data_IF_056556701625
#
_entry.id   IF_056556701625
#
_cell.length_a   1.000
_cell.length_b   1.000
_cell.length_c   1.000
_cell.angle_alpha   90.00
_cell.angle_beta   90.00
_cell.angle_gamma   90.00
#
_symmetry.space_group_name_H-M   'P 1'
#
loop_
_entity.id
_entity.type
_entity.pdbx_description
1 polymer ?
#
# COMPACT_ATOMS: atom_id res chain seq x y z
N UNK A 1 29.18 36.36 -17.17
CA UNK A 1 28.11 35.04 -17.13
C UNK A 1 26.81 35.99 -17.79
N UNK A 2 26.15 35.08 -18.62
CA UNK A 2 24.65 35.79 -19.24
C UNK A 2 23.89 35.38 -17.85
N UNK A 3 22.99 36.03 -17.39
CA UNK A 3 21.89 35.76 -16.29
C UNK A 3 20.97 35.33 -17.03
N UNK A 4 20.88 33.70 -16.58
CA UNK A 4 19.47 33.01 -16.58
C UNK A 4 18.19 33.48 -15.70
N UNK A 5 16.88 33.56 -16.38
CA UNK A 5 16.06 34.08 -15.73
C UNK A 5 15.02 32.51 -15.74
N UNK A 6 14.54 32.27 -14.50
CA UNK A 6 13.57 31.53 -14.39
C UNK A 6 12.63 31.58 -13.69
N UNK A 7 11.56 31.16 -14.64
CA UNK A 7 9.92 31.82 -14.15
C UNK A 7 8.95 29.90 -13.99
N UNK A 8 8.02 30.33 -13.29
CA UNK A 8 7.19 29.01 -12.99
C UNK A 8 5.82 29.72 -12.78
N UNK A 9 5.21 29.72 -14.36
CA UNK A 9 3.64 30.16 -14.37
C UNK A 9 2.60 29.94 -13.42
N UNK A 10 1.82 30.44 -12.58
CA UNK A 10 1.04 30.14 -11.86
C UNK A 10 -0.13 29.34 -12.68
N UNK A 11 -0.28 27.92 -11.63
CA UNK A 11 -1.23 27.26 -11.81
C UNK A 11 -0.67 26.17 -13.18
N UNK A 12 0.35 26.31 -13.27
CA UNK A 12 0.93 25.54 -14.56
C UNK A 12 2.03 24.53 -14.27
N UNK A 13 2.45 23.42 -14.99
CA UNK A 13 3.26 22.59 -14.17
C UNK A 13 4.48 23.01 -15.24
N UNK A 14 4.37 24.44 -15.51
CA UNK A 14 5.63 24.76 -16.93
C UNK A 14 6.75 25.66 -15.89
N UNK A 15 7.58 25.47 -16.44
CA UNK A 15 9.17 26.01 -16.33
C UNK A 15 9.36 26.89 -17.41
N UNK A 16 9.61 28.53 -17.84
CA UNK A 16 10.10 29.40 -18.68
C UNK A 16 11.24 29.59 -18.25
N UNK A 17 11.87 29.97 -19.56
CA UNK A 17 13.67 29.84 -19.36
C UNK A 17 13.85 30.94 -20.35
N UNK A 18 14.74 32.13 -19.78
CA UNK A 18 14.85 32.90 -20.75
C UNK A 18 16.43 33.34 -20.36
N UNK A 19 17.57 33.81 -21.05
CA UNK A 19 18.67 34.17 -21.22
C UNK A 19 18.68 35.87 -21.56
N UNK A 20 19.24 37.02 -21.15
CA UNK A 20 19.76 37.94 -21.79
C UNK A 20 20.87 37.98 -22.23
N UNK A 21 21.59 38.39 -23.25
CA UNK A 21 22.86 38.58 -23.79
C UNK A 21 23.03 39.11 -25.20
N UNK A 22 24.23 39.67 -25.08
CA UNK A 22 24.33 40.47 -26.85
C UNK A 22 24.87 39.79 -27.88
N UNK A 23 25.18 38.37 -27.81
CA UNK A 23 25.41 37.20 -28.61
C UNK A 23 23.72 36.62 -28.42
N UNK A 24 22.64 36.83 -29.41
CA UNK A 24 21.64 36.35 -29.17
C UNK A 24 21.91 34.81 -29.49
N UNK A 25 22.04 34.41 -31.31
CA UNK A 25 22.96 32.85 -31.23
C UNK A 25 23.33 32.05 -30.55
N UNK A 26 24.10 32.28 -29.88
CA UNK A 26 25.13 31.88 -28.56
C UNK A 26 24.09 31.74 -27.59
N UNK A 27 23.42 32.77 -27.11
CA UNK A 27 22.46 32.49 -25.92
C UNK A 27 21.04 31.54 -26.15
N UNK A 28 20.69 31.11 -27.57
CA UNK A 28 19.65 30.34 -28.16
C UNK A 28 20.29 29.00 -27.96
N UNK A 29 21.64 28.28 -28.33
CA UNK A 29 22.74 27.52 -27.95
C UNK A 29 22.04 26.96 -26.53
N UNK A 30 22.66 28.12 -25.91
CA UNK A 30 22.96 27.61 -24.48
C UNK A 30 21.74 27.42 -23.67
N UNK A 31 20.18 27.52 -23.89
CA UNK A 31 19.27 27.58 -23.60
C UNK A 31 18.57 26.07 -24.46
N UNK A 32 19.57 25.94 -25.63
CA UNK A 32 19.20 24.69 -26.44
C UNK A 32 19.93 23.11 -25.34
N UNK A 33 20.82 23.63 -25.13
CA UNK A 33 22.27 22.69 -24.40
C UNK A 33 21.51 22.28 -22.66
N UNK A 34 21.03 23.23 -22.30
CA UNK A 34 20.37 23.42 -20.87
C UNK A 34 19.28 22.63 -21.14
N UNK A 35 17.89 22.77 -21.83
CA UNK A 35 17.26 21.58 -22.20
C UNK A 35 17.47 20.48 -22.21
N UNK A 36 18.30 20.21 -23.16
CA UNK A 36 18.79 18.51 -23.15
C UNK A 36 19.35 17.72 -21.72
N UNK A 37 19.99 19.01 -21.08
CA UNK A 37 20.86 18.34 -19.61
C UNK A 37 19.67 17.69 -18.75
N UNK A 38 18.59 19.20 -18.81
CA UNK A 38 17.51 18.81 -18.37
C UNK A 38 16.54 17.34 -18.46
N UNK A 39 16.42 17.51 -19.52
CA UNK A 39 15.72 16.50 -20.21
C UNK A 39 16.17 14.88 -19.58
N UNK A 40 17.82 15.22 -20.32
CA UNK A 40 18.86 14.18 -19.69
C UNK A 40 18.39 13.46 -18.06
N UNK A 41 18.86 14.37 -17.44
CA UNK A 41 18.84 14.06 -16.07
C UNK A 41 17.56 13.48 -15.35
N UNK A 42 16.37 14.62 -15.85
CA UNK A 42 14.80 14.12 -15.56
C UNK A 42 14.86 12.48 -16.25
N UNK A 43 15.21 12.40 -17.27
CA UNK A 43 15.22 10.59 -17.92
C UNK A 43 15.99 9.51 -17.24
N UNK A 44 16.99 9.78 -16.06
CA UNK A 44 17.39 8.87 -15.62
C UNK A 44 16.63 9.11 -14.33
N UNK A 45 16.09 9.94 -13.18
CA UNK A 45 15.78 10.29 -11.97
C UNK A 45 14.20 9.44 -12.68
N UNK A 46 13.50 9.66 -13.64
CA UNK A 46 12.39 8.62 -13.68
C UNK A 46 12.45 7.13 -14.04
N UNK A 47 13.84 6.91 -15.04
CA UNK A 47 13.91 5.27 -14.94
C UNK A 47 14.23 5.02 -13.37
N UNK A 48 14.90 5.39 -13.03
CA UNK A 48 15.16 4.63 -11.08
C UNK A 48 13.72 5.04 -10.56
N UNK A 49 13.17 6.43 -10.42
CA UNK A 49 12.02 5.60 -9.96
C UNK A 49 10.85 4.71 -10.47
N UNK A 50 11.08 4.46 -11.96
CA UNK A 50 10.19 3.66 -12.54
C UNK A 50 10.99 1.96 -11.94
N UNK A 51 12.13 1.62 -11.76
CA UNK A 51 12.75 0.61 -11.56
C UNK A 51 12.32 0.32 -10.19
N UNK A 52 12.45 1.51 -8.93
CA UNK A 52 12.46 1.28 -7.76
C UNK A 52 10.25 1.06 -7.48
N UNK A 53 10.01 1.44 -8.18
CA UNK A 53 8.80 1.26 -8.03
C UNK A 53 8.08 -0.17 -8.55
N UNK A 54 9.07 -0.83 -9.56
CA UNK A 54 8.89 -2.27 -10.11
C UNK A 54 8.90 -3.21 -9.19
N UNK A 55 10.18 -2.98 -8.42
CA UNK A 55 11.13 -3.74 -7.62
C UNK A 55 9.94 -4.16 -6.07
N UNK A 56 9.19 -2.68 -5.81
CA UNK A 56 8.13 -2.99 -4.78
C UNK A 56 7.30 -3.52 -5.27
N UNK A 57 6.48 -3.52 -6.49
CA UNK A 57 5.58 -4.32 -6.66
C UNK A 57 6.28 -5.93 -6.61
N UNK A 58 6.67 -5.96 -7.30
CA UNK A 58 7.42 -7.67 -7.14
C UNK A 58 8.20 -8.10 -5.87
N UNK A 59 8.11 -7.72 -5.10
CA UNK A 59 8.16 -7.90 -3.43
C UNK A 59 6.98 -8.06 -2.70
N UNK A 60 5.88 -7.04 -3.43
CA UNK A 60 4.61 -7.19 -3.20
C UNK A 60 3.65 -8.55 -3.27
N UNK A 61 4.40 -8.80 -4.54
CA UNK A 61 3.82 -9.97 -5.32
C UNK A 61 4.49 -11.01 -4.89
N UNK A 62 5.64 -11.32 -4.30
CA UNK A 62 6.28 -12.76 -3.64
C UNK A 62 5.83 -12.88 -2.48
N UNK A 63 5.49 -11.63 -1.73
CA UNK A 63 4.58 -11.79 0.05
C UNK A 63 3.31 -12.50 -0.45
N UNK A 64 2.53 -12.02 -1.52
CA UNK A 64 1.26 -12.60 -1.62
C UNK A 64 1.57 -14.11 -2.07
N UNK A 65 2.61 -14.32 -2.46
CA UNK A 65 2.48 -16.02 -3.25
C UNK A 65 2.84 -16.57 -1.63
N UNK A 66 3.99 -16.26 -0.50
CA UNK A 66 4.35 -16.62 0.72
C UNK A 66 2.45 -16.77 1.61
N UNK A 67 2.22 -16.09 1.15
CA UNK A 67 0.88 -16.05 2.23
C UNK A 67 -0.22 -16.91 1.63
N UNK A 68 -0.34 -17.08 0.01
CA UNK A 68 -0.99 -18.47 -0.50
C UNK A 68 -0.54 -19.47 -0.09
N UNK A 69 0.61 -19.60 0.00
CA UNK A 69 1.22 -20.69 0.54
C UNK A 69 0.88 -21.60 1.97
N UNK A 70 0.87 -20.41 2.68
CA UNK A 70 0.43 -20.34 4.26
C UNK A 70 -0.82 -20.67 4.40
N UNK A 71 -1.65 -20.27 3.66
CA UNK A 71 -2.98 -20.38 3.45
C UNK A 71 -3.04 -21.78 2.80
N UNK A 72 -2.36 -22.58 2.05
CA UNK A 72 -2.57 -23.89 2.01
C UNK A 72 -2.15 -25.05 2.91
N UNK A 73 -0.59 -24.59 3.68
CA UNK A 73 -0.45 -25.37 4.54
C UNK A 73 -1.54 -25.55 5.23
N UNK A 74 -2.43 -24.17 5.39
CA UNK A 74 -3.26 -24.39 7.13
C UNK A 74 -4.62 -25.22 6.44
N UNK A 75 -4.82 -24.88 5.20
CA UNK A 75 -5.92 -26.05 4.44
C UNK A 75 -5.61 -27.56 4.94
N UNK A 76 -4.29 -27.56 4.39
CA UNK A 76 -3.81 -29.29 4.97
C UNK A 76 -3.51 -29.19 5.74
N UNK A 77 -3.83 -28.61 7.18
CA UNK A 77 -4.24 -29.25 8.56
C UNK A 77 -5.85 -29.39 8.84
N UNK A 78 -6.74 -29.18 8.27
CA UNK A 78 -7.96 -29.09 8.48
C UNK A 78 -8.74 -30.74 8.17
N UNK A 79 -8.12 -31.11 7.01
CA UNK A 79 -8.24 -32.76 6.17
C UNK A 79 -8.15 -33.74 7.41
N UNK A 80 -7.00 -33.51 8.25
CA UNK A 80 -7.18 -34.81 9.15
C UNK A 80 -8.05 -34.84 10.28
N UNK A 81 -8.22 -33.49 10.74
CA UNK A 81 -9.29 -33.04 11.50
C UNK A 81 -10.57 -33.45 11.10
N UNK A 82 -11.18 -33.38 9.85
CA UNK A 82 -12.15 -33.88 9.66
C UNK A 82 -12.30 -35.50 9.58
N UNK A 83 -11.57 -36.03 8.70
CA UNK A 83 -10.99 -37.22 8.92
C UNK A 83 -10.98 -37.80 10.46
N UNK A 84 -10.55 -37.26 11.65
CA UNK A 84 -10.29 -36.97 13.03
C UNK A 84 -12.40 -37.61 13.51
N UNK A 85 -12.52 -36.28 13.37
CA UNK A 85 -13.57 -35.91 13.70
C UNK A 85 -14.47 -37.01 13.06
N UNK A 86 -14.61 -37.77 11.55
CA UNK A 86 -15.63 -38.75 11.30
C UNK A 86 -15.39 -40.02 12.36
N UNK A 87 -13.80 -40.08 12.05
CA UNK A 87 -13.46 -41.70 12.96
C UNK A 87 -14.70 -41.92 13.88
N UNK A 88 -14.19 -40.66 15.14
CA UNK A 88 -14.80 -40.87 16.69
C UNK A 88 -15.81 -41.00 16.42
N UNK A 89 -17.00 -39.51 15.30
CA UNK A 89 -18.27 -40.13 15.04
C UNK A 89 -18.86 -41.70 15.10
N UNK A 90 -17.87 -42.36 13.93
CA UNK A 90 -18.19 -43.37 14.02
C UNK A 90 -17.91 -44.35 15.51
N UNK A 91 -16.82 -44.11 16.11
CA UNK A 91 -16.45 -44.92 17.51
C UNK A 91 -17.86 -44.56 18.56
N UNK A 92 -18.67 -43.15 18.23
CA UNK A 92 -19.47 -42.62 19.08
C UNK A 92 -20.99 -43.84 18.72
N UNK A 93 -21.09 -44.04 17.36
CA UNK A 93 -22.16 -44.88 16.97
C UNK A 93 -22.12 -46.38 17.82
N UNK A 94 -20.96 -46.82 17.24
CA UNK A 94 -20.29 -48.08 17.86
C UNK A 94 -20.97 -48.22 19.66
N UNK A 95 -20.15 -47.42 19.91
CA UNK A 95 -20.43 -47.41 21.60
C UNK A 95 -21.83 -46.80 22.26
N UNK A 96 -22.51 -46.33 21.62
CA UNK A 96 -24.18 -45.97 21.60
C UNK A 96 -25.02 -47.61 21.54
N UNK A 97 -24.57 -47.98 20.43
CA UNK A 97 -25.22 -49.60 19.93
C UNK A 97 -24.78 -50.57 21.46
N UNK A 98 -23.65 -50.71 21.90
CA UNK A 98 -22.92 -51.24 23.06
C UNK A 98 -23.99 -50.46 24.19
N UNK A 99 -23.84 -49.65 24.29
CA UNK A 99 -25.11 -48.75 25.47
C UNK A 99 -26.27 -48.94 25.62
N UNK A 100 -26.94 -49.29 24.28
CA UNK A 100 -28.62 -49.65 24.34
C UNK A 100 -28.18 -51.37 24.53
N UNK A 101 -27.44 -52.20 24.08
CA UNK A 101 -27.35 -53.67 24.18
C UNK A 101 -27.32 -53.77 25.95
N UNK A 102 -26.31 -53.08 26.15
CA UNK A 102 -26.13 -53.05 28.39
C UNK A 102 -27.23 -52.49 29.04
N UNK A 103 -28.27 -51.67 28.40
CA UNK A 103 -29.44 -50.68 29.07
C UNK A 103 -30.38 -51.97 28.91
N UNK A 104 -30.40 -52.75 27.79
CA UNK A 104 -31.70 -53.50 27.68
C UNK A 104 -31.65 -54.99 28.77
N UNK A 105 -30.07 -55.26 28.59
CA UNK A 105 -29.74 -55.91 29.79
C UNK A 105 -29.98 -55.56 31.15
N UNK A 106 -29.81 -54.76 31.61
CA UNK A 106 -30.38 -54.02 33.00
C UNK A 106 -31.35 -53.97 33.31
N UNK A 107 -32.36 -53.54 32.00
CA UNK A 107 -34.12 -53.95 32.15
C UNK A 107 -34.91 -55.18 32.09
N UNK A 108 -33.57 -56.09 32.03
CA UNK A 108 -34.22 -57.41 31.82
C UNK A 108 -33.73 -58.30 33.44
N UNK A 109 -32.69 -58.18 33.73
CA UNK A 109 -32.44 -58.16 34.99
C UNK A 109 -32.68 -57.49 36.34
N UNK A 110 -33.24 -56.54 36.18
CA UNK A 110 -34.29 -55.68 37.05
C UNK A 110 -35.52 -56.38 37.04
N UNK A 111 -36.05 -56.79 36.06
CA UNK A 111 -37.56 -57.19 35.75
C UNK A 111 -37.59 -58.87 36.79
N UNK A 112 -36.14 -59.69 36.57
CA UNK A 112 -36.48 -60.75 37.23
C UNK A 112 -36.20 -60.62 38.76
N UNK A 113 -35.36 -59.67 39.66
CA UNK A 113 -34.98 -59.66 40.75
C UNK A 113 -36.01 -59.72 41.45
N UNK A 114 -37.21 -58.97 41.41
CA UNK A 114 -38.69 -59.67 42.37
C UNK A 114 -39.15 -60.70 42.42
N UNK A 115 -38.40 -61.40 41.40
CA UNK A 115 -38.24 -63.19 41.88
C UNK A 115 -37.91 -64.18 42.06
N UNK A 116 -36.73 -64.20 41.98
CA UNK A 116 -35.25 -64.80 41.89
C UNK A 116 -34.24 -63.53 42.66
N UNK A 117 -33.88 -63.72 44.03
CA UNK A 117 -32.78 -62.76 44.88
C UNK A 117 -31.96 -63.54 44.96
N UNK A 118 -31.28 -64.36 43.75
CA UNK A 118 -29.84 -64.55 44.30
C UNK A 118 -28.68 -64.10 44.08
N UNK A 119 -27.66 -64.25 45.17
CA UNK A 119 -26.61 -63.61 45.30
C UNK A 119 -25.78 -63.04 43.67
N UNK A 120 -25.97 -64.31 42.37
CA UNK A 120 -25.61 -64.20 41.29
C UNK A 120 -26.37 -63.04 40.06
N UNK A 121 -27.29 -63.13 40.43
CA UNK A 121 -28.47 -62.38 39.86
C UNK A 121 -27.68 -60.69 40.19
N UNK A 122 -28.34 -60.62 40.99
CA UNK A 122 -27.50 -58.76 41.86
C UNK A 122 -25.91 -58.93 41.39
N UNK A 123 -24.93 -59.21 41.76
CA UNK A 123 -23.78 -59.51 41.08
C UNK A 123 -23.91 -59.06 39.48
N UNK A 124 -24.58 -59.63 38.68
CA UNK A 124 -24.87 -59.48 37.12
C UNK A 124 -25.27 -58.53 37.18
N UNK A 125 -26.62 -57.87 37.68
CA UNK A 125 -26.99 -56.54 37.43
C UNK A 125 -25.96 -55.61 37.78
N UNK A 126 -25.20 -55.43 38.72
CA UNK A 126 -24.10 -54.38 39.40
C UNK A 126 -23.03 -54.40 38.30
N UNK A 127 -22.80 -55.67 38.34
CA UNK A 127 -21.39 -55.24 37.14
C UNK A 127 -22.03 -54.76 35.48
N UNK A 128 -23.23 -54.88 35.68
CA UNK A 128 -23.71 -54.62 33.97
C UNK A 128 -23.99 -52.99 33.91
N UNK A 129 -24.68 -52.63 35.37
CA UNK A 129 -24.66 -51.21 35.45
C UNK A 129 -22.83 -50.50 35.62
N UNK A 130 -22.35 -51.06 36.18
CA UNK A 130 -20.57 -50.39 36.03
C UNK A 130 -20.17 -50.24 34.37
N UNK A 131 -20.64 -51.28 34.15
CA UNK A 131 -20.10 -51.30 32.21
C UNK A 131 -20.70 -50.43 31.81
N UNK A 132 -22.29 -50.61 32.05
CA UNK A 132 -23.43 -49.19 31.27
C UNK A 132 -22.98 -47.48 31.77
N UNK A 133 -22.26 -47.55 32.83
CA UNK A 133 -21.69 -46.35 33.58
C UNK A 133 -20.37 -45.82 32.57
N UNK A 134 -19.72 -46.85 32.73
CA UNK A 134 -18.04 -46.92 31.59
C UNK A 134 -18.50 -46.51 30.76
N UNK A 135 -19.72 -46.97 29.93
CA UNK A 135 -19.97 -47.08 28.25
C UNK A 135 -20.28 -45.24 27.91
N UNK A 136 -21.21 -44.58 28.95
CA UNK A 136 -21.79 -43.74 29.02
C UNK A 136 -21.04 -42.56 29.24
N UNK A 137 -19.30 -42.71 30.24
CA UNK A 137 -18.58 -42.06 30.11
C UNK A 137 -17.75 -41.82 29.03
N UNK A 138 -17.56 -43.24 28.32
CA UNK A 138 -16.72 -42.97 27.13
C UNK A 138 -16.89 -42.33 25.95
N UNK A 139 -18.84 -42.28 25.78
CA UNK A 139 -19.43 -41.54 25.03
C UNK A 139 -19.36 -40.41 25.08
N UNK A 140 -19.68 -39.72 26.37
CA UNK A 140 -18.99 -37.94 27.12
C UNK A 140 -17.64 -37.81 26.57
N UNK A 141 -16.84 -38.49 26.82
CA UNK A 141 -15.38 -37.98 26.84
C UNK A 141 -15.30 -38.18 25.22
N UNK A 142 -15.85 -39.34 24.25
CA UNK A 142 -15.52 -38.83 22.67
C UNK A 142 -16.17 -37.68 22.11
N UNK A 143 -17.20 -37.35 22.81
CA UNK A 143 -18.12 -35.85 22.46
C UNK A 143 -17.33 -34.56 22.79
N UNK A 144 -16.69 -34.84 23.91
CA UNK A 144 -16.00 -33.69 24.69
C UNK A 144 -14.19 -33.64 22.98
N UNK A 145 -13.92 -34.63 22.75
CA UNK A 145 -12.67 -34.70 21.98
C UNK A 145 -13.52 -33.95 20.60
N UNK A 146 -14.41 -34.27 20.22
CA UNK A 146 -15.31 -33.56 19.05
C UNK A 146 -15.35 -32.47 19.27
N UNK A 147 -15.49 -31.82 19.98
CA UNK A 147 -16.13 -30.10 20.27
C UNK A 147 -14.92 -29.63 20.28
N UNK A 148 -13.25 -30.47 20.99
CA UNK A 148 -12.30 -29.56 20.74
C UNK A 148 -11.95 -29.62 19.32
N UNK A 149 -11.92 -30.63 18.48
CA UNK A 149 -11.92 -30.66 17.40
C UNK A 149 -12.09 -29.78 16.27
N UNK A 150 -13.38 -29.80 16.69
CA UNK A 150 -14.37 -28.13 15.93
C UNK A 150 -13.95 -26.87 16.36
N UNK A 151 -13.35 -27.04 17.54
CA UNK A 151 -12.86 -25.55 17.49
C UNK A 151 -12.06 -25.16 17.05
N UNK A 152 -10.67 -26.03 17.29
CA UNK A 152 -9.46 -26.19 16.67
C UNK A 152 -9.08 -25.92 15.00
N UNK A 153 -10.51 -26.75 14.37
CA UNK A 153 -10.90 -26.25 13.03
C UNK A 153 -11.52 -25.03 12.85
N UNK A 154 -11.81 -24.22 13.66
CA UNK A 154 -12.52 -23.03 13.89
C UNK A 154 -12.26 -21.60 13.26
N UNK A 155 -10.39 -22.07 14.33
CA UNK A 155 -9.47 -21.47 14.57
C UNK A 155 -8.95 -21.56 13.44
N UNK A 156 -8.45 -22.28 12.85
CA UNK A 156 -7.78 -22.39 11.63
C UNK A 156 -8.20 -21.73 10.40
N UNK A 157 -9.80 -22.11 10.16
CA UNK A 157 -10.67 -21.03 9.26
C UNK A 157 -10.89 -19.72 9.73
N UNK A 158 -10.38 -18.90 11.09
CA UNK A 158 -10.15 -17.77 11.48
C UNK A 158 -9.01 -17.51 11.04
N UNK A 159 -7.89 -17.87 11.32
CA UNK A 159 -6.51 -17.92 10.89
C UNK A 159 -6.83 -17.92 9.31
N UNK A 160 -6.76 -18.53 8.54
CA UNK A 160 -7.30 -18.02 6.55
C UNK A 160 -7.79 -17.09 6.68
N UNK A 161 -9.02 -16.65 7.59
CA UNK A 161 -9.34 -15.26 6.93
C UNK A 161 -8.66 -14.37 7.14
N UNK A 162 -7.99 -13.98 8.42
CA UNK A 162 -7.12 -13.14 8.53
C UNK A 162 -5.61 -12.84 7.27
N UNK A 163 -5.44 -14.18 7.36
CA UNK A 163 -4.53 -14.10 5.85
C UNK A 163 -5.19 -13.68 4.42
N UNK A 164 -6.30 -13.87 4.18
CA UNK A 164 -7.21 -13.62 3.06
C UNK A 164 -7.21 -11.95 3.43
N UNK A 165 -7.44 -11.36 4.32
CA UNK A 165 -7.49 -9.94 4.37
C UNK A 165 -6.28 -9.33 4.58
N UNK A 166 -5.37 -10.04 4.90
CA UNK A 166 -4.03 -9.32 4.65
C UNK A 166 -3.46 -9.54 2.85
N UNK A 167 -3.26 -10.77 2.26
CA UNK A 167 -3.77 -10.30 1.01
C UNK A 167 -4.38 -9.25 -0.08
N UNK A 168 -5.71 -9.03 0.37
CA UNK A 168 -6.81 -7.92 -0.17
C UNK A 168 -5.26 -6.68 -0.09
N UNK A 169 -5.19 -6.14 1.29
CA UNK A 169 -4.33 -5.38 1.34
C UNK A 169 -2.95 -4.85 0.53
N UNK A 170 -2.61 -5.96 0.53
CA UNK A 170 -1.25 -6.12 -0.48
C UNK A 170 -1.49 -5.63 -1.99
N UNK A 171 -2.90 -6.67 -2.33
CA UNK A 171 -3.15 -6.05 -3.69
C UNK A 171 -3.90 -4.67 -4.07
N UNK A 172 -4.52 -4.40 -2.97
CA UNK A 172 -4.60 -2.71 -2.57
C UNK A 172 -3.04 -1.69 -2.86
N UNK A 173 -1.92 -2.04 -2.16
CA UNK A 173 -0.64 -1.31 -2.18
C UNK A 173 0.00 -1.55 -3.40
N UNK A 174 -0.38 -2.89 -4.39
CA UNK A 174 -0.18 -3.10 -5.84
C UNK A 174 -0.51 -2.37 -6.65
N UNK A 175 -2.20 -1.80 -6.62
CA UNK A 175 -2.80 -1.37 -6.96
C UNK A 175 -1.86 0.36 -7.57
N UNK A 176 -2.39 0.78 -5.71
CA UNK A 176 -1.48 2.32 -5.68
C UNK A 176 -0.03 2.73 -5.90
N UNK A 177 0.70 1.10 -6.32
CA UNK A 177 2.04 1.35 -6.92
C UNK A 177 1.41 1.44 -8.74
N UNK A 178 1.11 0.77 -9.06
CA UNK A 178 0.44 0.71 -10.55
C UNK A 178 -0.24 2.03 -10.78
N UNK A 179 -0.70 2.52 -10.39
CA UNK A 179 -1.30 4.40 -10.87
C UNK A 179 -0.31 5.46 -10.58
N UNK A 180 0.36 5.31 -9.21
CA UNK A 180 2.01 5.66 -9.10
C UNK A 180 2.91 5.54 -10.42
N UNK A 181 2.95 4.66 -11.28
CA UNK A 181 3.57 4.13 -12.05
C UNK A 181 2.60 5.13 -13.37
N UNK A 182 1.43 5.26 -14.26
CA UNK A 182 1.10 5.43 -14.77
C UNK A 182 1.02 7.11 -14.82
N UNK A 183 0.35 8.03 -13.50
CA UNK A 183 0.71 9.41 -12.92
C UNK A 183 2.35 10.19 -13.93
N UNK A 184 3.52 9.18 -13.64
CA UNK A 184 4.90 9.16 -14.04
C UNK A 184 4.75 10.08 -15.58
N UNK A 185 4.72 11.19 -15.64
CA UNK A 185 4.88 12.44 -16.77
C UNK A 185 6.61 12.42 -17.34
N UNK A 186 7.13 11.66 -18.27
CA UNK A 186 8.56 12.47 -18.93
C UNK A 186 8.65 13.85 -19.58
N UNK A 187 9.41 14.80 -19.01
CA UNK A 187 9.64 16.03 -19.29
C UNK A 187 9.73 16.51 -20.36
N UNK A 188 9.53 17.77 -20.84
CA UNK A 188 8.90 17.41 -22.52
C UNK A 188 9.42 19.26 -22.34
N UNK A 189 9.82 19.44 -23.78
CA UNK A 189 10.01 21.12 -24.54
C UNK A 189 8.95 21.56 -24.92
N UNK A 190 7.85 22.37 -24.26
CA UNK A 190 6.67 22.59 -24.79
C UNK A 190 7.13 23.83 -26.43
N UNK A 191 8.29 24.69 -26.02
CA UNK A 191 8.43 25.98 -26.75
C UNK A 191 10.49 25.50 -26.84
N UNK A 192 10.69 25.54 -27.86
CA UNK A 192 11.74 25.59 -28.24
C UNK A 192 12.33 26.76 -28.17
N UNK A 193 14.04 27.04 -27.72
CA UNK A 193 14.66 28.37 -27.61
C UNK A 193 14.29 29.61 -29.25
N UNK A 194 13.86 30.71 -28.63
CA UNK A 194 13.93 31.85 -29.74
C UNK A 194 14.82 32.60 -29.53
N UNK A 195 15.08 33.52 -30.87
CA UNK A 195 15.67 34.64 -30.07
C UNK A 195 14.45 35.66 -30.42
N UNK A 196 14.71 36.78 -29.72
CA UNK A 196 13.36 38.22 -29.70
C UNK A 196 14.15 38.96 -30.72
N UNK A 197 12.84 39.19 -31.97
CA UNK A 197 13.32 40.19 -33.13
C UNK A 197 13.97 41.42 -32.41
N UNK A 198 13.13 41.93 -31.28
CA UNK A 198 13.66 43.72 -31.04
C UNK A 198 14.61 43.20 -29.82
N UNK A 199 15.53 44.39 -29.53
CA UNK A 199 16.12 44.22 -28.26
C UNK A 199 15.61 44.57 -27.13
N UNK A 200 16.09 43.81 -26.43
CA UNK A 200 15.33 44.01 -24.85
C UNK A 200 15.63 45.48 -23.83
N UNK A 201 16.84 45.38 -24.34
CA UNK A 201 18.01 46.27 -23.90
C UNK A 201 18.80 46.89 -24.76
N UNK A 202 19.11 48.33 -24.41
CA UNK A 202 18.95 49.65 -23.70
C UNK A 202 17.67 50.19 -24.15
N UNK A 203 16.54 50.41 -23.36
CA UNK A 203 15.22 51.27 -23.53
C UNK A 203 15.11 52.71 -24.48
N UNK A 204 15.96 52.95 -25.69
CA UNK A 204 16.44 53.77 -26.74
C UNK A 204 15.56 54.84 -25.88
N UNK A 205 14.30 54.59 -26.28
CA UNK A 205 13.02 56.18 -26.36
C UNK A 205 13.06 56.72 -24.62
N UNK A 206 13.55 55.52 -23.64
CA UNK A 206 13.44 55.63 -22.14
C UNK A 206 14.69 56.51 -22.31
N UNK A 207 15.63 56.30 -22.78
CA UNK A 207 17.29 57.31 -22.68
C UNK A 207 17.13 58.21 -23.51
N UNK A 208 16.42 58.51 -24.20
CA UNK A 208 16.01 59.69 -24.80
C UNK A 208 15.34 61.11 -24.44
N UNK A 209 14.21 60.06 -23.27
CA UNK A 209 13.48 61.34 -22.67
C UNK A 209 14.08 61.73 -22.01
N UNK A 210 14.86 60.63 -20.61
CA UNK A 210 15.74 61.33 -19.82
C UNK A 210 17.24 61.90 -19.88
N UNK A 211 17.91 61.82 -21.15
CA UNK A 211 18.62 62.66 -21.20
C UNK A 211 18.19 64.12 -21.99
N UNK A 212 16.59 64.16 -22.45
CA UNK A 212 15.92 65.21 -23.05
C UNK A 212 15.74 66.50 -21.32
N UNK A 213 15.24 65.59 -20.54
CA UNK A 213 14.91 66.07 -19.33
C UNK A 213 16.48 66.26 -18.40
N UNK A 214 17.23 65.52 -17.79
CA UNK A 214 18.13 65.88 -17.67
C UNK A 214 19.27 67.11 -18.58
N UNK A 215 19.12 67.35 -19.91
CA UNK A 215 19.50 68.51 -20.68
C UNK A 215 18.66 69.72 -20.28
N UNK A 216 17.66 69.46 -19.94
CA UNK A 216 16.77 70.56 -19.26
C UNK A 216 17.37 71.30 -17.66
N UNK A 217 17.45 70.31 -17.06
CA UNK A 217 18.04 70.50 -15.80
C UNK A 217 19.35 71.12 -15.47
N UNK A 218 20.42 70.45 -16.53
CA UNK A 218 21.18 71.53 -16.35
C UNK A 218 21.12 73.29 -17.29
N UNK A 219 21.02 72.99 -18.66
CA UNK A 219 20.53 74.20 -18.74
C UNK A 219 19.37 75.23 -17.88
N UNK A 220 18.90 75.08 -16.79
CA UNK A 220 18.08 75.92 -16.11
C UNK A 220 19.50 75.95 -14.97
N UNK A 221 20.13 74.93 -14.35
CA UNK A 221 21.32 75.57 -13.14
C UNK A 221 22.66 75.90 -14.03
N UNK A 222 22.86 76.26 -15.33
CA UNK A 222 23.90 77.56 -15.99
C UNK A 222 23.21 78.37 -15.68
N UNK A 223 22.08 78.78 -16.52
CA UNK A 223 21.34 79.85 -16.59
C UNK A 223 21.34 80.63 -15.32
N UNK A 224 21.15 79.80 -13.80
CA UNK A 224 21.07 80.60 -12.25
C UNK A 224 23.06 80.94 -12.15
N UNK A 225 23.40 79.73 -12.44
CA UNK A 225 25.10 80.00 -11.88
C UNK A 225 25.42 80.78 -13.06
N UNK A 226 25.15 81.36 -13.91
CA UNK A 226 25.53 82.71 -14.72
C UNK A 226 25.15 83.63 -14.12
N UNK A 227 23.69 83.72 -13.58
CA UNK A 227 23.24 85.16 -13.13
C UNK A 227 23.74 85.16 -11.55
N UNK A 228 24.05 83.88 -10.87
CA UNK A 228 24.88 84.00 -10.05
C UNK A 228 26.20 84.75 -9.45
N UNK A 229 26.61 84.52 -10.95
CA UNK A 229 28.47 84.90 -11.05
C UNK A 229 28.14 86.44 -11.41
N UNK A 230 27.25 87.13 -11.74
CA UNK A 230 27.15 88.37 -12.30
C UNK A 230 26.42 89.08 -11.31
N UNK A 231 26.12 88.55 -10.41
CA UNK A 231 25.51 89.49 -9.43
C UNK A 231 26.65 89.08 -8.32
N UNK A 232 27.29 88.56 -8.12
CA UNK A 232 28.50 88.19 -6.99
C UNK A 232 29.46 89.01 -7.74
N UNK A 233 29.85 89.64 -8.86
CA UNK A 233 30.69 90.63 -8.96
C UNK A 233 30.65 92.37 -8.64
N UNK A 234 30.07 92.41 -7.71
CA UNK A 234 30.46 93.60 -6.82
C UNK A 234 31.02 93.68 -5.26
#
# INVERSE_FOLDING_TARGET
YPKIKVENPKDTRLISLAIESAEPPKAQNILGEINNLIIAEHQEKIKTKKELIGQDIKTTEDKIKLAESDIEKTKNKIEPINEDIKRIENKIANAEEEKENLEAKVDALQKVLPYQQDPGTQFALFDTKEKLANKKQEIENLYLTINSLKRSKEDLDVQINSIKTSIESLNAQINALKASLDEIKPTQVIKSPTVSEKPVKPNKKLNIIIAGILGLFVGVFLAFSQEWWEKSKV
#
